data_IF_439753472083
#
_entry.id   IF_439753472083
#
_cell.length_a   1.000
_cell.length_b   1.000
_cell.length_c   1.000
_cell.angle_alpha   90.00
_cell.angle_beta   90.00
_cell.angle_gamma   90.00
#
_symmetry.space_group_name_H-M   'P 1'
#
loop_
_entity.id
_entity.type
_entity.pdbx_description
1 polymer ?
#
# COMPACT_ATOMS: atom_id res chain seq x y z
N UNK A 1 33.91 25.77 -30.14
CA UNK A 1 32.90 26.21 -30.27
C UNK A 1 32.08 25.59 -29.55
N UNK A 2 31.23 25.50 -27.88
CA UNK A 2 31.03 24.00 -27.60
C UNK A 2 29.60 24.02 -27.51
N UNK A 3 28.79 23.46 -28.35
CA UNK A 3 27.17 23.60 -27.90
C UNK A 3 26.86 22.57 -27.47
N UNK A 4 25.97 23.05 -26.23
CA UNK A 4 25.59 21.86 -25.63
C UNK A 4 24.42 20.90 -26.19
N UNK A 5 24.88 19.77 -26.11
CA UNK A 5 23.94 18.60 -25.97
C UNK A 5 23.30 18.46 -24.88
N UNK A 6 22.04 18.74 -24.68
CA UNK A 6 21.01 18.52 -23.64
C UNK A 6 20.20 17.08 -23.50
N UNK A 7 20.97 16.69 -23.14
CA UNK A 7 20.61 14.92 -22.84
C UNK A 7 19.31 14.82 -22.07
N UNK A 8 18.43 14.60 -23.80
CA UNK A 8 16.89 14.02 -23.38
C UNK A 8 16.55 12.93 -22.89
N UNK A 9 17.01 12.04 -21.97
CA UNK A 9 17.22 10.33 -21.62
C UNK A 9 17.12 10.44 -20.39
N UNK A 10 16.37 11.09 -19.76
CA UNK A 10 16.22 10.92 -17.80
C UNK A 10 14.76 10.84 -17.50
N UNK A 11 13.97 11.24 -18.24
CA UNK A 11 12.32 11.52 -17.99
C UNK A 11 10.98 9.98 -18.27
N UNK A 12 11.63 9.18 -19.07
CA UNK A 12 11.22 8.07 -19.17
C UNK A 12 11.06 7.03 -18.10
N UNK A 13 12.62 6.69 -17.62
CA UNK A 13 12.34 5.98 -16.94
C UNK A 13 11.95 6.13 -15.39
N UNK A 14 11.77 7.31 -14.64
CA UNK A 14 11.66 7.37 -13.59
C UNK A 14 10.03 7.19 -13.47
N UNK A 15 9.15 7.86 -14.65
CA UNK A 15 7.91 7.41 -14.95
C UNK A 15 7.48 5.98 -15.20
N UNK A 16 8.42 5.01 -15.52
CA UNK A 16 7.67 3.89 -15.53
C UNK A 16 7.79 2.82 -14.28
N UNK A 17 9.03 3.47 -13.78
CA UNK A 17 9.22 2.74 -12.50
C UNK A 17 8.28 3.05 -11.47
N UNK A 18 7.76 4.30 -10.93
CA UNK A 18 6.61 5.26 -10.56
C UNK A 18 5.22 4.11 -10.43
N UNK A 19 4.78 3.72 -12.33
CA UNK A 19 4.07 3.29 -12.05
C UNK A 19 4.22 1.75 -11.83
N UNK A 20 5.09 0.57 -12.01
CA UNK A 20 5.56 -0.22 -11.60
C UNK A 20 5.15 -0.52 -10.08
N UNK A 21 5.78 0.42 -9.28
CA UNK A 21 5.71 0.50 -8.00
C UNK A 21 4.13 0.81 -7.33
N UNK A 22 3.73 1.10 -8.03
CA UNK A 22 1.92 1.70 -7.82
C UNK A 22 0.90 0.64 -8.37
N UNK A 23 1.63 -0.37 -9.01
CA UNK A 23 1.00 -1.68 -9.33
C UNK A 23 1.78 -2.79 -8.56
N UNK A 24 2.63 -2.65 -7.71
CA UNK A 24 2.69 -3.69 -6.73
C UNK A 24 2.37 -3.52 -5.78
N UNK A 25 2.03 -2.07 -5.15
CA UNK A 25 0.91 -1.48 -3.92
C UNK A 25 -0.40 -2.03 -4.16
N UNK A 26 -0.89 -1.35 -5.50
CA UNK A 26 -2.09 -1.79 -5.62
C UNK A 26 -2.26 -3.35 -5.92
N UNK A 27 -1.63 -4.74 -6.12
CA UNK A 27 -1.52 -5.91 -5.74
C UNK A 27 -1.78 -6.05 -4.54
N UNK A 28 -0.32 -6.00 -3.86
CA UNK A 28 -0.51 -6.15 -2.29
C UNK A 28 -1.84 -5.82 -1.30
N UNK A 29 -2.46 -4.91 -2.13
CA UNK A 29 -3.69 -4.01 -0.88
C UNK A 29 -4.68 -5.33 -1.28
N UNK A 30 -4.61 -5.63 -2.25
CA UNK A 30 -5.69 -6.78 -3.28
C UNK A 30 -5.27 -7.48 -2.32
N UNK A 31 -4.19 -8.47 -2.13
CA UNK A 31 -3.94 -9.70 -1.50
C UNK A 31 -4.31 -9.53 -0.23
N UNK A 32 -3.67 -8.39 0.41
CA UNK A 32 -4.00 -8.17 2.11
C UNK A 32 -5.83 -7.94 2.40
N UNK A 33 -6.63 -7.63 1.27
CA UNK A 33 -8.17 -7.54 1.41
C UNK A 33 -8.39 -9.60 1.23
N UNK A 34 -7.70 -9.76 -0.13
CA UNK A 34 -8.06 -11.28 0.13
C UNK A 34 -8.17 -12.17 1.54
N UNK A 35 -7.21 -12.15 2.32
CA UNK A 35 -6.71 -12.68 3.71
C UNK A 35 -7.76 -12.40 4.36
N UNK A 36 -8.42 -11.42 4.45
CA UNK A 36 -9.84 -11.08 4.83
C UNK A 36 -11.09 -11.08 4.44
N UNK A 37 -11.28 -11.64 3.32
CA UNK A 37 -12.53 -11.87 2.57
C UNK A 37 -12.08 -13.27 2.39
N UNK A 38 -11.31 -14.35 2.50
CA UNK A 38 -11.23 -15.61 2.90
C UNK A 38 -11.53 -15.85 4.71
N UNK A 39 -13.04 -16.36 4.54
CA UNK A 39 -13.70 -16.96 6.40
C UNK A 39 -12.80 -18.22 6.48
N UNK A 40 -11.37 -18.04 6.92
CA UNK A 40 -10.30 -19.22 7.04
C UNK A 40 -11.39 -19.47 9.01
N UNK A 41 -11.28 -20.85 8.92
CA UNK A 41 -12.02 -20.81 10.04
C UNK A 41 -10.48 -21.35 11.28
N UNK A 42 -9.46 -20.70 10.55
CA UNK A 42 -7.92 -20.58 11.61
C UNK A 42 -7.36 -18.87 11.36
N UNK A 43 -8.23 -18.34 12.56
CA UNK A 43 -7.38 -17.37 13.07
C UNK A 43 -6.52 -17.23 12.95
N UNK A 44 -5.58 -17.61 13.79
CA UNK A 44 -4.54 -17.38 13.93
C UNK A 44 -3.22 -17.30 12.72
N UNK A 45 -3.83 -18.70 11.48
CA UNK A 45 -3.34 -17.84 10.27
C UNK A 45 -3.66 -17.29 9.12
N UNK A 46 -4.89 -16.67 9.05
CA UNK A 46 -5.64 -15.09 8.97
C UNK A 46 -4.88 -14.02 8.95
N UNK A 47 -4.27 -14.11 10.86
CA UNK A 47 -3.53 -13.44 11.81
C UNK A 47 -1.71 -13.06 10.66
N UNK A 48 -1.21 -14.43 10.83
CA UNK A 48 0.24 -14.34 10.34
C UNK A 48 0.47 -13.71 8.89
N UNK A 49 -0.96 -14.32 7.89
CA UNK A 49 -0.83 -14.05 6.61
C UNK A 49 -0.87 -12.47 6.53
N UNK A 50 -2.01 -12.08 6.96
CA UNK A 50 -2.48 -10.21 7.25
C UNK A 50 -1.06 -9.15 7.52
N UNK A 51 -0.38 -10.24 8.91
CA UNK A 51 1.21 -9.26 9.19
C UNK A 51 1.96 -9.07 7.98
N UNK A 52 2.15 -10.49 7.17
CA UNK A 52 3.37 -10.85 6.23
C UNK A 52 2.81 -10.02 4.99
N UNK A 53 1.60 -9.90 4.78
CA UNK A 53 1.25 -9.07 3.83
C UNK A 53 1.36 -7.21 4.22
N UNK A 54 1.09 -6.57 5.39
CA UNK A 54 1.32 -5.38 6.11
C UNK A 54 3.08 -5.92 5.32
N UNK A 55 3.95 -6.65 6.20
CA UNK A 55 5.56 -5.83 5.96
C UNK A 55 5.34 -5.58 4.66
N UNK A 56 5.19 -6.42 3.38
CA UNK A 56 5.32 -6.23 1.93
C UNK A 56 5.12 -4.87 0.97
N UNK A 57 3.58 -4.63 2.42
CA UNK A 57 2.84 -3.09 1.62
C UNK A 57 4.09 -1.79 2.13
N UNK A 58 4.39 -2.14 3.79
CA UNK A 58 5.17 -1.16 4.48
C UNK A 58 6.69 -0.95 3.74
N UNK A 59 7.20 -2.24 3.31
CA UNK A 59 8.61 -2.36 2.49
C UNK A 59 8.44 -1.25 1.04
N UNK A 60 7.00 -1.63 0.47
CA UNK A 60 6.84 -0.85 -0.92
C UNK A 60 7.19 0.76 -0.84
N UNK A 61 5.70 0.82 0.24
CA UNK A 61 5.79 2.28 0.39
C UNK A 61 6.91 3.17 0.62
N UNK A 62 7.99 2.49 1.64
CA UNK A 62 8.88 3.34 1.73
C UNK A 62 9.83 3.33 0.91
N UNK A 63 10.12 2.09 0.36
CA UNK A 63 10.76 2.63 -1.66
C UNK A 63 10.28 3.69 -2.12
N UNK A 64 8.93 3.49 -2.26
CA UNK A 64 8.43 4.84 -3.10
C UNK A 64 8.94 6.08 -2.09
N UNK A 65 8.36 5.93 -1.22
CA UNK A 65 8.72 7.99 -0.48
C UNK A 65 10.09 7.93 -0.71
N UNK A 66 10.86 7.04 -0.25
CA UNK A 66 12.43 7.23 -0.25
C UNK A 66 12.76 7.82 -1.86
N UNK A 67 12.58 7.14 -2.71
CA UNK A 67 12.53 7.30 -4.44
C UNK A 67 11.90 8.81 -4.48
N UNK A 68 10.59 8.95 -4.15
CA UNK A 68 9.51 9.80 -4.54
C UNK A 68 9.12 10.95 -3.43
N UNK A 69 10.37 11.57 -2.95
CA UNK A 69 9.83 12.20 -1.90
C UNK A 69 8.46 13.47 -2.05
N UNK A 70 8.19 13.85 -3.29
CA UNK A 70 6.98 14.53 -3.64
C UNK A 70 6.03 13.78 -3.77
N UNK A 71 5.90 13.00 -3.52
CA UNK A 71 4.72 12.12 -2.84
C UNK A 71 4.05 11.99 -1.85
N UNK A 72 5.27 12.27 -0.46
CA UNK A 72 4.93 11.62 0.63
C UNK A 72 3.80 13.17 0.97
N UNK A 73 2.67 12.50 1.38
CA UNK A 73 1.84 13.75 1.36
C UNK A 73 0.90 12.95 2.81
N UNK A 74 0.06 14.63 3.71
CA UNK A 74 -0.32 14.17 5.04
C UNK A 74 -0.90 12.40 5.17
N UNK A 75 -1.69 12.80 4.08
CA UNK A 75 -2.88 12.13 3.97
C UNK A 75 -2.61 10.83 4.01
N UNK A 76 -1.85 10.66 2.69
CA UNK A 76 -0.94 9.34 2.40
C UNK A 76 -0.81 8.78 3.69
N UNK A 77 0.29 9.27 4.38
CA UNK A 77 1.18 9.00 6.00
C UNK A 77 -0.53 8.59 6.91
N UNK A 78 -1.54 9.63 7.15
CA UNK A 78 -2.59 9.04 8.08
C UNK A 78 -2.94 7.84 7.41
N UNK A 79 -3.32 7.37 6.07
CA UNK A 79 -4.11 6.61 5.59
C UNK A 79 -3.07 5.39 5.61
N UNK A 80 -1.93 5.61 5.42
CA UNK A 80 -0.80 3.92 5.96
C UNK A 80 -0.85 3.86 7.55
N UNK A 81 -0.90 4.90 8.08
CA UNK A 81 -0.93 4.58 9.89
C UNK A 81 -2.33 4.00 10.21
N UNK A 82 -3.28 4.58 9.64
CA UNK A 82 -4.66 3.62 9.82
C UNK A 82 -5.22 2.27 9.52
N UNK A 83 -4.61 2.10 8.48
CA UNK A 83 -4.47 0.75 7.50
C UNK A 83 -3.50 -0.16 8.77
N UNK A 84 -2.29 0.13 9.12
CA UNK A 84 -1.31 -0.80 10.27
C UNK A 84 -1.80 -0.68 11.66
N UNK A 85 -2.45 0.60 11.62
CA UNK A 85 -3.71 0.40 13.21
C UNK A 85 -4.88 -0.70 13.06
N UNK A 86 -5.23 -0.50 12.09
CA UNK A 86 -6.15 -1.60 11.73
C UNK A 86 -6.14 -2.89 11.61
N UNK A 87 -5.12 -3.30 10.87
CA UNK A 87 -4.57 -4.78 10.84
C UNK A 87 -3.79 -5.17 12.15
N UNK A 88 -3.40 -4.62 12.70
CA UNK A 88 -2.81 -4.46 14.33
C UNK A 88 -3.41 -5.03 15.49
N UNK A 89 -4.73 -4.10 15.23
CA UNK A 89 -5.85 -3.87 16.22
C UNK A 89 -7.39 -5.01 15.83
N UNK A 90 -7.47 -5.78 14.77
CA UNK A 90 -8.21 -6.27 13.91
C UNK A 90 -8.22 -7.53 15.51
N UNK A 91 -9.64 -7.61 15.38
CA UNK A 91 -9.95 -9.43 16.19
C UNK A 91 -9.98 -10.60 15.26
N UNK A 92 -8.87 -11.26 15.09
CA UNK A 92 -9.08 -12.13 14.20
C UNK A 92 -10.17 -13.69 14.95
N UNK A 93 -10.32 -13.45 16.53
CA UNK A 93 -11.17 -14.43 16.92
C UNK A 93 -12.29 -14.45 16.82
N UNK A 94 -12.97 -12.87 16.96
CA UNK A 94 -14.16 -12.84 16.93
C UNK A 94 -14.85 -11.87 15.42
N UNK A 95 -14.71 -12.29 14.21
CA UNK A 95 -15.53 -11.92 13.30
C UNK A 95 -17.15 -10.40 13.59
N UNK A 96 -16.42 -9.03 13.17
CA UNK A 96 -17.67 -8.42 13.15
C UNK A 96 -17.42 -7.53 11.76
N UNK A 97 -18.87 -7.31 11.32
CA UNK A 97 -19.23 -6.73 10.11
C UNK A 97 -18.57 -5.07 10.06
N UNK A 98 -18.88 -4.80 11.37
CA UNK A 98 -18.65 -3.41 11.38
C UNK A 98 -16.87 -3.17 11.44
N UNK A 99 -16.33 -4.01 12.18
CA UNK A 99 -14.53 -4.27 11.85
C UNK A 99 -13.90 -4.69 10.44
N UNK A 100 -14.46 -5.14 9.73
CA UNK A 100 -14.26 -5.41 9.03
C UNK A 100 -14.30 -4.41 7.46
N UNK A 101 -15.60 -3.63 7.58
CA UNK A 101 -15.85 -2.82 7.17
C UNK A 101 -14.75 -1.77 6.99
N UNK A 102 -14.77 -0.83 8.70
CA UNK A 102 -13.54 -0.18 8.81
C UNK A 102 -11.59 -0.84 8.27
N UNK A 103 -11.73 -2.14 8.40
CA UNK A 103 -10.57 -2.64 7.69
C UNK A 103 -10.65 -1.99 6.36
N UNK A 104 -12.26 -2.79 5.45
CA UNK A 104 -11.83 -2.24 3.84
C UNK A 104 -11.75 -0.82 3.72
N UNK A 105 -12.58 0.05 4.25
CA UNK A 105 -12.25 1.15 3.77
C UNK A 105 -11.05 1.96 4.07
N UNK A 106 -10.16 1.59 5.51
CA UNK A 106 -8.40 1.74 5.68
C UNK A 106 -7.50 1.38 4.34
N UNK A 107 -8.12 0.15 3.80
CA UNK A 107 -7.40 -0.49 2.39
C UNK A 107 -7.96 0.37 1.76
N UNK A 108 -8.86 0.53 1.27
CA UNK A 108 -9.48 1.79 0.19
C UNK A 108 -8.79 2.78 0.01
N UNK A 109 -8.93 3.56 1.54
CA UNK A 109 -8.48 5.38 1.39
C UNK A 109 -7.10 5.27 0.97
N UNK A 110 -5.90 4.07 1.25
CA UNK A 110 -4.34 3.70 1.15
C UNK A 110 -4.34 3.69 -0.38
N UNK A 111 -5.66 2.92 -1.46
CA UNK A 111 -5.41 2.99 -2.56
C UNK A 111 -5.74 4.12 -3.19
N UNK A 112 -6.86 5.06 -2.75
CA UNK A 112 -6.91 6.72 -3.43
C UNK A 112 -5.86 7.40 -3.54
N UNK A 113 -4.95 7.16 -1.96
CA UNK A 113 -4.03 7.88 -1.74
C UNK A 113 -3.12 7.74 -2.59
N UNK A 114 -3.01 6.60 -3.23
CA UNK A 114 -2.10 6.20 -4.21
C UNK A 114 -2.28 6.37 -5.69
N UNK A 115 -3.33 6.59 -6.30
CA UNK A 115 -4.23 6.78 -7.41
C UNK A 115 -3.93 8.42 -8.18
N UNK A 116 -2.68 8.60 -8.36
CA UNK A 116 -2.75 10.04 -8.71
C UNK A 116 -3.24 10.32 -10.10
N UNK A 117 -3.78 11.69 -9.48
CA UNK A 117 -5.09 12.58 -10.23
C UNK A 117 -4.31 12.99 -11.44
#
# INVERSE_FOLDING_TARGET
MNVYKMDHHHLGSSNKNISHYAQTLTYLLGELKHVFDQRVDDPDSTKVSAFERLGEISKIMRLILEKYPLLKSKELLLDASNLVHAVKTYDYQNYSLERHSKLMDSINALYRSFQFK
#
